data_IF_259757017879
#
_entry.id   IF_259757017879
#
_cell.length_a   1.000
_cell.length_b   1.000
_cell.length_c   1.000
_cell.angle_alpha   90.00
_cell.angle_beta   90.00
_cell.angle_gamma   90.00
#
_symmetry.space_group_name_H-M   'P 1'
#
loop_
_entity.id
_entity.type
_entity.pdbx_description
1 polymer ?
#
# COMPACT_ATOMS: atom_id res chain seq x y z
N UNK A 1 -6.25 -9.01 -4.28
CA UNK A 1 -4.50 -9.21 -3.75
C UNK A 1 -3.87 -8.00 -5.04
N UNK A 2 -2.83 -7.45 -5.15
CA UNK A 2 -2.50 -6.47 -5.81
C UNK A 2 -1.56 -7.00 -6.92
N UNK A 3 -1.57 -7.33 -7.89
CA UNK A 3 -0.50 -7.68 -8.84
C UNK A 3 0.32 -6.51 -9.45
N UNK A 4 -0.31 -5.49 -10.18
CA UNK A 4 0.19 -4.90 -10.50
C UNK A 4 -0.13 -3.51 -10.05
N UNK A 5 0.74 -2.30 -10.18
CA UNK A 5 -0.01 -0.70 -10.49
C UNK A 5 1.10 -0.15 -11.46
N UNK A 6 0.65 0.55 -12.75
CA UNK A 6 0.93 1.60 -12.85
C UNK A 6 0.53 2.53 -12.99
N UNK A 7 1.44 3.70 -13.01
CA UNK A 7 0.86 5.20 -13.23
C UNK A 7 1.86 6.32 -13.88
N UNK A 8 1.07 6.93 -14.33
CA UNK A 8 2.01 8.33 -15.08
C UNK A 8 1.49 9.68 -14.98
N UNK A 9 2.38 10.65 -14.99
CA UNK A 9 2.30 12.13 -14.95
C UNK A 9 1.71 12.50 -13.23
N UNK A 10 2.19 12.04 -12.65
CA UNK A 10 1.66 12.11 -10.69
C UNK A 10 2.84 12.67 -10.06
N UNK A 11 2.47 13.93 -9.52
CA UNK A 11 3.28 14.98 -8.71
C UNK A 11 4.95 14.79 -9.16
N UNK A 12 5.78 13.88 -8.79
CA UNK A 12 7.20 13.54 -8.90
C UNK A 12 7.47 12.99 -10.25
N UNK A 13 6.21 12.04 -10.62
CA UNK A 13 6.54 10.98 -11.63
C UNK A 13 6.09 11.53 -12.80
N UNK A 14 7.14 11.58 -13.53
CA UNK A 14 6.58 12.27 -15.50
C UNK A 14 6.13 11.21 -15.79
N UNK A 15 7.07 10.15 -16.14
CA UNK A 15 6.61 9.03 -17.28
C UNK A 15 6.23 8.02 -16.50
N UNK A 16 6.00 6.98 -17.09
CA UNK A 16 4.88 5.45 -16.91
C UNK A 16 5.98 4.95 -15.56
N UNK A 17 5.54 4.38 -14.43
CA UNK A 17 6.35 4.03 -13.59
C UNK A 17 5.83 2.87 -13.19
N UNK A 18 6.18 1.63 -13.22
CA UNK A 18 5.60 0.37 -13.05
C UNK A 18 5.88 -0.24 -11.72
N UNK A 19 4.68 -0.28 -10.58
CA UNK A 19 5.36 -1.50 -9.51
C UNK A 19 4.56 -2.83 -9.54
N UNK A 20 5.22 -3.61 -9.07
CA UNK A 20 5.04 -4.80 -9.48
C UNK A 20 5.04 -5.61 -8.52
N UNK A 21 3.77 -6.40 -8.07
CA UNK A 21 3.87 -7.08 -6.69
C UNK A 21 3.59 -8.82 -7.47
N UNK A 22 4.11 -9.12 -8.80
CA UNK A 22 4.23 -10.31 -9.10
C UNK A 22 6.02 -11.17 -8.61
N UNK A 23 5.85 -12.30 -7.64
CA UNK A 23 7.19 -13.11 -7.25
C UNK A 23 7.76 -13.37 -8.97
N UNK A 24 8.49 -12.91 -9.28
CA UNK A 24 9.85 -13.02 -9.89
C UNK A 24 10.50 -15.31 -9.61
N UNK A 25 11.11 -15.60 -10.34
CA UNK A 25 11.29 -17.08 -9.76
C UNK A 25 12.77 -17.20 -9.12
N UNK A 26 12.54 -16.33 -8.29
CA UNK A 26 14.04 -16.60 -7.32
C UNK A 26 14.02 -17.66 -6.65
N UNK A 27 14.99 -18.37 -5.84
CA UNK A 27 15.26 -19.78 -5.63
C UNK A 27 15.27 -18.78 -3.84
N UNK A 28 15.64 -17.57 -3.09
CA UNK A 28 15.64 -17.16 -1.64
C UNK A 28 13.85 -16.87 -1.55
N UNK A 29 13.76 -17.64 -0.17
CA UNK A 29 12.36 -17.08 0.31
C UNK A 29 11.08 -17.99 -0.88
N UNK A 30 11.39 -19.19 -1.39
CA UNK A 30 10.66 -19.23 -2.60
C UNK A 30 9.02 -20.06 -1.57
N UNK A 31 9.31 -20.20 -0.32
CA UNK A 31 8.09 -20.52 0.58
C UNK A 31 7.91 -19.44 1.17
N UNK A 32 8.32 -18.04 1.38
CA UNK A 32 7.53 -17.05 1.78
C UNK A 32 6.70 -16.00 0.87
N UNK A 33 6.40 -16.69 -0.53
CA UNK A 33 5.73 -16.20 -1.51
C UNK A 33 3.61 -16.70 -1.27
N UNK A 34 3.27 -15.45 -1.72
CA UNK A 34 1.76 -15.87 -1.83
C UNK A 34 1.56 -17.05 -3.37
N UNK A 35 1.04 -18.42 -3.15
CA UNK A 35 0.59 -19.30 -3.87
C UNK A 35 -0.54 -18.92 -4.76
N UNK A 36 -0.54 -18.69 -6.16
CA UNK A 36 -1.78 -18.33 -6.62
C UNK A 36 -1.93 -19.31 -8.04
N UNK A 37 -1.48 -20.23 -8.13
CA UNK A 37 -1.65 -20.91 -9.44
C UNK A 37 -3.41 -21.55 -9.69
N UNK A 38 -3.27 -21.39 -11.05
CA UNK A 38 -2.69 -21.40 -11.90
C UNK A 38 -1.69 -20.02 -12.47
N UNK A 39 -2.14 -18.97 -11.87
CA UNK A 39 -1.56 -17.45 -12.36
C UNK A 39 -0.37 -17.14 -11.36
N UNK A 40 0.80 -16.36 -11.62
CA UNK A 40 1.64 -16.08 -11.34
C UNK A 40 1.34 -15.52 -9.69
N UNK A 41 2.17 -16.31 -9.10
CA UNK A 41 2.50 -16.03 -7.77
C UNK A 41 2.67 -14.53 -7.14
N UNK A 42 2.35 -13.96 -6.03
CA UNK A 42 2.31 -12.77 -5.79
C UNK A 42 3.05 -12.50 -4.43
N UNK A 43 3.67 -11.26 -4.22
CA UNK A 43 4.69 -10.91 -3.41
C UNK A 43 3.57 -10.74 -1.81
N UNK A 44 4.15 -10.98 -0.45
CA UNK A 44 3.24 -10.39 0.46
C UNK A 44 3.70 -9.32 1.37
N UNK A 45 4.98 -8.70 0.82
CA UNK A 45 5.67 -7.55 1.10
C UNK A 45 6.13 -6.81 0.18
N UNK A 46 6.62 -5.46 -0.24
CA UNK A 46 7.09 -4.61 -0.58
C UNK A 46 7.32 -3.38 0.23
N UNK A 47 8.99 -3.03 0.14
CA UNK A 47 9.65 -2.35 1.09
C UNK A 47 9.79 -1.32 0.18
N UNK A 48 9.59 -0.25 0.54
CA UNK A 48 10.27 1.51 -0.58
C UNK A 48 11.44 2.27 -0.06
N UNK A 49 12.34 2.00 -0.36
CA UNK A 49 13.71 2.91 -0.12
C UNK A 49 14.17 4.13 -1.10
N UNK A 50 14.71 5.15 -0.38
CA UNK A 50 15.50 5.78 -1.34
C UNK A 50 15.91 6.93 -0.28
N UNK A 51 16.22 8.22 -0.96
CA UNK A 51 16.51 9.73 -0.01
C UNK A 51 15.05 10.46 0.15
N UNK A 52 15.25 11.38 1.11
CA UNK A 52 14.50 12.48 1.17
C UNK A 52 14.04 13.09 -0.20
N UNK A 53 13.05 13.28 -0.61
CA UNK A 53 12.57 13.80 -2.01
C UNK A 53 12.48 12.84 -3.18
N UNK A 54 13.26 11.63 -3.05
CA UNK A 54 13.10 10.63 -4.11
C UNK A 54 12.19 10.28 -4.41
N UNK A 55 10.76 10.70 -3.87
CA UNK A 55 9.18 10.11 -4.46
C UNK A 55 8.78 9.11 -3.58
N UNK A 56 9.57 8.50 -3.08
CA UNK A 56 8.47 6.98 -1.97
C UNK A 56 6.78 7.46 -1.46
N UNK A 57 7.01 8.39 -0.73
CA UNK A 57 5.53 9.22 -0.64
C UNK A 57 4.39 9.52 -1.62
N UNK A 58 5.20 9.87 -2.82
CA UNK A 58 4.45 10.09 -3.92
C UNK A 58 4.17 8.91 -4.80
N UNK A 59 4.65 8.15 -4.60
CA UNK A 59 4.65 6.47 -5.32
C UNK A 59 2.87 5.99 -4.32
N UNK A 60 3.28 5.54 -3.34
CA UNK A 60 1.89 5.50 -2.43
C UNK A 60 0.82 6.41 -2.34
N UNK A 61 0.99 7.73 -2.59
CA UNK A 61 0.02 8.80 -3.06
C UNK A 61 -0.83 8.41 -4.19
N UNK A 62 0.18 8.28 -5.57
CA UNK A 62 -0.30 7.52 -6.38
C UNK A 62 -1.54 6.12 -6.28
N UNK A 63 -0.76 5.55 -5.39
CA UNK A 63 -2.22 4.74 -5.26
C UNK A 63 -3.02 4.47 -4.84
N UNK A 64 -3.20 5.87 -3.27
CA UNK A 64 -4.08 6.43 -2.60
C UNK A 64 -4.77 6.73 -3.76
N UNK A 65 -4.80 7.78 -4.33
CA UNK A 65 -5.41 9.03 -5.53
C UNK A 65 -6.26 7.58 -6.20
N UNK A 66 -5.63 6.50 -6.93
CA UNK A 66 -6.34 5.74 -7.27
C UNK A 66 -7.68 5.31 -6.26
N UNK A 67 -7.82 4.31 -5.06
CA UNK A 67 -8.06 4.15 -4.62
C UNK A 67 -9.03 5.33 -3.79
N UNK A 68 -9.00 6.38 -3.21
CA UNK A 68 -9.57 6.99 -2.58
C UNK A 68 -10.82 7.75 -3.59
N UNK A 69 -10.45 7.49 -5.00
CA UNK A 69 -10.68 8.26 -6.27
C UNK A 69 -12.58 7.24 -6.49
N UNK A 70 -12.11 6.10 -6.24
CA UNK A 70 -13.04 4.96 -6.75
C UNK A 70 -13.99 5.19 -5.50
N UNK A 71 -13.48 4.83 -4.07
CA UNK A 71 -13.94 4.56 -3.11
C UNK A 71 -14.98 5.75 -2.39
N UNK A 72 -14.46 6.84 -2.52
CA UNK A 72 -15.09 8.23 -1.73
C UNK A 72 -16.36 8.61 -2.40
N UNK A 73 -17.44 8.20 -3.60
CA UNK A 73 -18.49 7.93 -3.68
C UNK A 73 -19.34 7.50 -2.75
N UNK A 74 -18.89 6.55 -2.55
CA UNK A 74 -19.85 5.59 -1.59
C UNK A 74 -19.80 5.90 -0.22
N UNK A 75 -18.35 6.52 0.08
CA UNK A 75 -18.28 6.65 1.79
C UNK A 75 -19.06 8.41 1.79
N UNK A 76 -18.98 9.02 1.48
CA UNK A 76 -19.95 10.04 0.91
C UNK A 76 -21.34 9.85 1.21
N UNK A 77 -22.00 8.83 0.75
CA UNK A 77 -23.19 8.25 0.81
C UNK A 77 -23.49 7.74 2.66
N UNK A 78 -22.87 6.47 2.51
CA UNK A 78 -22.59 6.02 4.20
C UNK A 78 -22.17 7.11 5.17
N UNK A 79 -22.73 7.46 6.02
CA UNK A 79 -22.33 8.85 6.98
C UNK A 79 -21.97 7.70 7.93
N UNK A 80 -22.61 6.49 8.33
CA UNK A 80 -21.87 5.65 9.82
C UNK A 80 -20.95 4.32 9.47
N UNK A 81 -20.33 4.20 8.16
CA UNK A 81 -19.24 3.43 8.19
C UNK A 81 -17.99 3.93 9.01
N UNK A 82 -17.35 3.22 9.98
CA UNK A 82 -16.22 3.66 10.75
C UNK A 82 -14.87 3.98 9.52
N UNK A 83 -14.17 5.26 8.90
CA UNK A 83 -13.15 5.60 8.17
C UNK A 83 -12.07 4.36 8.54
N UNK A 84 -12.20 3.41 8.03
CA UNK A 84 -11.03 2.35 8.19
C UNK A 84 -9.87 2.77 6.75
N UNK A 85 -10.46 3.45 6.22
CA UNK A 85 -9.59 3.04 4.69
C UNK A 85 -8.70 4.19 4.33
N UNK A 86 -9.69 4.98 4.05
CA UNK A 86 -8.60 6.58 3.83
C UNK A 86 -8.73 7.39 4.90
N UNK A 87 -7.71 8.05 5.30
CA UNK A 87 -8.07 9.00 6.09
C UNK A 87 -7.62 10.66 5.22
N UNK A 88 -6.92 10.58 4.17
CA UNK A 88 -6.76 11.70 3.53
C UNK A 88 -7.28 11.56 2.22
N UNK A 89 -8.24 12.85 1.59
CA UNK A 89 -8.10 12.87 0.36
C UNK A 89 -6.98 13.66 -0.53
N UNK A 90 -6.25 12.36 -1.63
CA UNK A 90 -4.92 13.14 -1.79
C UNK A 90 -5.40 13.20 -3.47
N UNK A 91 -5.49 14.49 -3.87
CA UNK A 91 -5.56 15.45 -5.19
C UNK A 91 -4.50 14.71 -6.49
N UNK A 92 -5.43 14.53 -7.46
CA UNK A 92 -4.46 14.06 -8.38
C UNK A 92 -3.91 15.41 -9.27
N UNK A 93 -2.29 15.72 -9.05
CA UNK A 93 -1.83 16.64 -9.36
C UNK A 93 -0.67 16.37 -10.36
N UNK A 94 -0.71 16.89 -11.39
CA UNK A 94 0.33 16.25 -12.86
C UNK A 94 1.86 16.81 -12.17
N UNK A 95 2.29 16.02 -13.36
CA UNK A 95 4.27 16.81 -12.79
C UNK A 95 4.02 18.14 -13.24
N UNK A 96 4.93 18.88 -12.46
CA UNK A 96 4.67 20.24 -12.95
C UNK A 96 6.30 20.62 -13.27
N UNK A 97 6.61 20.07 -13.86
CA UNK A 97 8.22 20.77 -13.87
C UNK A 97 8.24 20.33 -15.61
N UNK A 98 7.46 20.08 -16.12
CA UNK A 98 7.20 20.19 -17.94
C UNK A 98 5.66 21.04 -17.81
N UNK A 99 6.00 22.11 -19.01
CA UNK A 99 4.43 22.61 -19.35
C UNK A 99 3.70 21.56 -19.79
N UNK A 100 4.12 20.33 -20.79
CA UNK A 100 3.49 19.45 -21.09
C UNK A 100 2.48 19.20 -20.24
N UNK A 101 3.13 18.06 -19.21
CA UNK A 101 2.69 17.62 -18.64
C UNK A 101 1.54 18.00 -17.70
N UNK A 102 1.77 19.48 -17.24
CA UNK A 102 0.46 20.13 -16.40
C UNK A 102 -1.10 20.17 -17.13
N UNK A 103 -1.09 20.08 -18.73
CA UNK A 103 -2.10 20.35 -19.28
C UNK A 103 -2.31 18.52 -20.01
N UNK A 104 -1.83 17.48 -19.60
CA UNK A 104 -1.83 15.93 -19.62
C UNK A 104 -2.66 15.55 -18.59
N UNK A 105 -3.38 14.12 -18.76
CA UNK A 105 -3.88 13.59 -18.03
C UNK A 105 -2.99 13.10 -17.47
N UNK A 106 -3.33 12.70 -15.74
CA UNK A 106 -2.40 11.17 -14.93
C UNK A 106 -3.23 10.19 -15.60
N UNK A 107 -2.64 9.38 -15.54
CA UNK A 107 -3.36 8.15 -16.04
C UNK A 107 -2.79 6.74 -14.63
N UNK A 108 -3.32 5.60 -14.58
CA UNK A 108 -3.76 4.92 -13.81
C UNK A 108 -3.89 3.49 -14.04
N UNK A 109 -2.82 2.44 -13.89
CA UNK A 109 -3.61 1.47 -14.75
C UNK A 109 -3.17 0.07 -13.11
N UNK A 110 -4.50 -0.57 -12.75
CA UNK A 110 -4.40 -1.36 -12.16
C UNK A 110 -4.64 -2.76 -12.15
N UNK A 111 -3.89 -3.78 -12.40
CA UNK A 111 -4.05 -4.93 -11.94
C UNK A 111 -4.14 -6.17 -10.90
N UNK A 112 -5.56 -6.16 -10.20
CA UNK A 112 -5.67 -7.18 -8.78
C UNK A 112 -6.38 -8.42 -8.95
N UNK A 113 -6.61 -9.16 -8.35
CA UNK A 113 -7.45 -9.83 -7.96
C UNK A 113 -8.00 -10.45 -7.31
N UNK A 114 -9.46 -10.84 -7.04
CA UNK A 114 -10.94 -10.93 -6.60
C UNK A 114 -11.58 -12.26 -6.46
N UNK A 115 -12.18 -12.89 -5.61
CA UNK A 115 -13.05 -13.54 -6.50
C UNK A 115 -12.77 -14.69 -7.46
N UNK A 116 -11.60 -15.38 -7.30
CA UNK A 116 -11.19 -16.18 -8.82
C UNK A 116 -11.35 -15.21 -10.06
N UNK A 117 -11.28 -14.11 -10.26
CA UNK A 117 -11.21 -13.24 -10.91
C UNK A 117 -9.61 -12.62 -11.14
N UNK A 118 -8.73 -12.25 -12.11
CA UNK A 118 -7.85 -11.20 -12.46
C UNK A 118 -8.65 -10.01 -13.08
N UNK A 119 -8.62 -8.72 -12.30
CA UNK A 119 -8.84 -7.57 -13.18
C UNK A 119 -8.11 -6.66 -13.65
N UNK A 120 -8.41 -6.19 -14.67
CA UNK A 120 -7.41 -4.72 -14.97
C UNK A 120 -8.24 -3.21 -15.08
N UNK A 121 -8.10 -2.71 -14.55
CA UNK A 121 -8.74 -1.10 -13.99
C UNK A 121 -7.68 0.11 -14.17
N UNK A 122 -8.41 0.59 -15.34
CA UNK A 122 -7.73 1.90 -16.06
C UNK A 122 -8.73 3.04 -15.45
N UNK A 123 -8.00 4.51 -15.12
CA UNK A 123 -8.51 5.35 -14.83
C UNK A 123 -7.27 6.67 -14.96
N UNK A 124 -8.14 7.12 -16.02
CA UNK A 124 -7.08 8.59 -16.67
C UNK A 124 -8.41 9.77 -16.16
N UNK A 125 -7.37 11.05 -15.89
CA UNK A 125 -8.09 11.95 -15.05
C UNK A 125 -7.02 13.33 -15.14
N UNK A 126 -8.37 14.33 -15.60
CA UNK A 126 -7.68 15.57 -16.30
C UNK A 126 -8.55 16.73 -15.23
N UNK A 127 -7.30 17.77 -14.19
CA UNK A 127 -8.13 18.85 -13.63
C UNK A 127 -9.13 17.94 -12.81
N UNK A 128 -9.38 17.01 -12.02
CA UNK A 128 -10.47 16.20 -11.27
C UNK A 128 -11.50 15.27 -12.47
N UNK A 129 -11.55 15.58 -13.38
CA UNK A 129 -12.08 15.02 -14.25
C UNK A 129 -12.09 13.73 -14.76
N UNK A 130 -12.95 12.42 -15.37
CA UNK A 130 -12.25 11.51 -15.45
C UNK A 130 -13.24 11.53 -17.09
N UNK A 131 -11.28 11.45 -17.63
CA UNK A 131 -11.62 11.43 -19.56
C UNK A 131 -11.80 10.13 -19.70
N UNK A 132 -11.02 9.26 -19.10
CA UNK A 132 -11.19 7.65 -20.03
C UNK A 132 -11.23 6.63 -18.60
N UNK A 133 -11.87 5.83 -18.31
CA UNK A 133 -12.00 4.75 -18.06
C UNK A 133 -12.93 3.47 -18.08
N UNK A 134 -11.79 1.92 -17.91
CA UNK A 134 -12.48 0.82 -18.21
C UNK A 134 -11.90 -0.11 -17.06
N UNK A 135 -12.85 -1.32 -17.53
CA UNK A 135 -13.04 -2.49 -16.14
C UNK A 135 -13.06 -3.82 -17.70
N UNK A 136 -11.71 -4.42 -17.14
CA UNK A 136 -11.92 -6.00 -17.60
C UNK A 136 -11.90 -6.78 -16.54
N UNK A 137 -12.74 -7.76 -16.88
CA UNK A 137 -11.82 -9.16 -15.95
C UNK A 137 -11.60 -10.51 -16.72
N UNK A 138 -10.90 -11.14 -15.68
CA UNK A 138 -10.09 -12.59 -16.94
C UNK A 138 -10.50 -13.82 -15.46
N UNK A 139 -10.82 -14.78 -16.14
CA UNK A 139 -11.55 -15.71 -14.87
C UNK A 139 -9.97 -16.54 -14.49
N UNK A 140 -9.14 -16.34 -13.42
CA UNK A 140 -8.12 -17.04 -13.05
C UNK A 140 -7.85 -18.39 -13.92
N UNK A 141 -6.54 -18.57 -14.66
CA UNK A 141 -6.48 -19.60 -15.40
C UNK A 141 -7.41 -20.04 -16.49
N UNK A 142 -7.90 -19.04 -16.67
CA UNK A 142 -8.95 -18.49 -18.08
C UNK A 142 -8.25 -18.07 -19.27
N UNK A 143 -8.66 -18.32 -20.43
CA UNK A 143 -7.82 -17.40 -21.57
C UNK A 143 -8.49 -16.18 -22.37
N UNK A 144 -9.93 -16.32 -21.64
CA UNK A 144 -10.58 -15.37 -22.30
C UNK A 144 -10.50 -14.10 -21.18
N UNK A 145 -9.98 -12.86 -21.88
CA UNK A 145 -10.95 -11.32 -21.04
C UNK A 145 -12.31 -10.99 -21.43
N UNK A 146 -13.14 -10.52 -20.68
CA UNK A 146 -14.55 -10.37 -20.38
C UNK A 146 -14.22 -8.74 -20.58
N UNK A 147 -14.72 -7.96 -21.27
CA UNK A 147 -14.71 -6.54 -21.16
C UNK A 147 -16.17 -5.92 -20.49
N UNK A 148 -15.58 -5.32 -19.13
CA UNK A 148 -17.29 -4.74 -18.86
C UNK A 148 -17.74 -3.74 -19.05
N UNK A 149 -17.35 -2.57 -19.11
CA UNK A 149 -17.07 -1.47 -19.33
C UNK A 149 -16.10 -0.57 -19.88
N UNK A 150 -16.31 0.40 -20.56
CA UNK A 150 -15.56 0.88 -21.10
C UNK A 150 -16.17 2.49 -21.21
N UNK A 151 -15.38 4.33 -21.02
CA UNK A 151 -15.99 5.45 -20.94
C UNK A 151 -14.81 6.06 -21.61
N UNK A 152 -14.95 7.24 -22.54
CA UNK A 152 -14.28 7.96 -22.81
C UNK A 152 -15.26 9.51 -22.89
N UNK A 153 -14.88 9.99 -21.87
CA UNK A 153 -15.64 11.45 -21.40
C UNK A 153 -16.71 11.15 -21.10
N UNK A 154 -18.00 11.62 -21.84
CA UNK A 154 -19.38 11.34 -21.76
C UNK A 154 -19.54 9.86 -22.87
N UNK A 155 -18.74 9.24 -23.81
CA UNK A 155 -19.15 7.62 -24.41
C UNK A 155 -19.08 6.59 -23.40
N UNK A 156 -20.09 6.01 -23.07
CA UNK A 156 -20.21 4.64 -22.24
C UNK A 156 -20.79 3.33 -23.13
N UNK A 157 -19.64 2.37 -23.21
CA UNK A 157 -19.66 1.33 -24.17
C UNK A 157 -19.54 0.12 -22.81
N UNK A 158 -21.09 -0.58 -22.63
CA UNK A 158 -21.08 -1.75 -22.14
C UNK A 158 -20.78 -2.96 -22.47
N UNK A 159 -19.83 -3.70 -21.58
CA UNK A 159 -19.59 -5.41 -22.06
C UNK A 159 -21.10 -6.11 -22.52
N UNK A 160 -20.79 -7.11 -23.13
CA UNK A 160 -22.36 -8.25 -23.23
C UNK A 160 -22.37 -8.87 -21.61
N UNK A 161 -21.51 -8.92 -20.46
CA UNK A 161 -21.61 -9.41 -19.85
C UNK A 161 -22.52 -8.54 -18.85
N UNK A 162 -22.82 -7.76 -19.23
CA UNK A 162 -24.17 -6.43 -18.70
C UNK A 162 -25.13 -6.17 -19.28
N UNK A 163 -26.51 -6.29 -18.64
CA UNK A 163 -27.98 -5.95 -19.46
C UNK A 163 -27.89 -4.12 -19.68
N UNK A 164 -27.73 -4.19 -20.91
CA UNK A 164 -27.70 -2.99 -21.37
C UNK A 164 -28.96 -1.93 -21.29
N UNK A 165 -30.21 -2.60 -21.33
CA UNK A 165 -31.15 -2.18 -21.84
C UNK A 165 -31.54 -0.96 -20.34
N UNK A 166 -31.45 -1.31 -18.86
CA UNK A 166 -31.52 -0.75 -17.95
C UNK A 166 -30.36 0.06 -17.02
N UNK A 167 -29.24 0.29 -17.85
CA UNK A 167 -27.85 1.19 -17.07
C UNK A 167 -28.05 2.29 -17.81
N UNK A 168 -27.71 3.25 -16.76
CA UNK A 168 -28.10 4.88 -17.27
C UNK A 168 -26.22 5.23 -17.45
N UNK A 169 -26.31 5.56 -18.81
CA UNK A 169 -24.61 6.30 -18.73
C UNK A 169 -24.49 7.68 -18.70
N UNK A 170 -25.43 8.14 -18.20
CA UNK A 170 -25.02 9.92 -17.77
C UNK A 170 -24.77 9.94 -16.26
N UNK A 171 -23.63 10.13 -16.13
CA UNK A 171 -22.54 10.01 -14.81
C UNK A 171 -21.99 11.61 -14.87
N UNK A 172 -22.02 11.95 -13.89
CA UNK A 172 -21.07 13.25 -13.46
C UNK A 172 -19.36 12.82 -14.17
N UNK A 173 -18.72 14.33 -14.64
CA UNK A 173 -17.40 13.88 -15.10
C UNK A 173 -16.58 13.39 -13.87
N UNK A 174 -16.89 14.11 -12.48
CA UNK A 174 -15.89 13.51 -11.40
C UNK A 174 -16.35 12.62 -10.57
N UNK A 175 -17.39 11.18 -11.48
CA UNK A 175 -17.37 10.12 -10.70
C UNK A 175 -17.01 9.34 -11.09
N UNK A 176 -16.16 8.30 -10.80
CA UNK A 176 -16.11 7.08 -11.94
C UNK A 176 -17.18 6.00 -12.04
N UNK A 177 -17.35 5.54 -12.94
CA UNK A 177 -17.97 5.02 -13.42
C UNK A 177 -18.49 3.44 -12.95
N UNK A 178 -17.44 2.93 -12.45
CA UNK A 178 -17.46 1.70 -11.23
C UNK A 178 -18.15 2.27 -10.12
N UNK A 179 -17.90 2.70 -9.94
CA UNK A 179 -18.61 3.69 -8.46
C UNK A 179 -20.02 3.77 -8.30
N UNK A 180 -20.06 4.53 -9.86
CA UNK A 180 -21.69 4.59 -10.41
C UNK A 180 -22.61 2.91 -10.34
N UNK A 181 -22.02 2.69 -10.96
CA UNK A 181 -22.17 1.08 -11.04
C UNK A 181 -22.95 0.67 -9.82
N UNK A 182 -21.54 0.59 -9.13
CA UNK A 182 -21.80 -0.64 -7.65
C UNK A 182 -23.23 0.50 -6.94
N UNK A 183 -23.65 1.62 -6.78
CA UNK A 183 -24.04 2.33 -5.81
C UNK A 183 -25.78 1.93 -6.24
N UNK A 184 -25.51 1.77 -7.56
CA UNK A 184 -27.20 1.69 -8.46
C UNK A 184 -27.42 0.62 -8.73
N UNK A 185 -26.43 -0.41 -9.39
CA UNK A 185 -26.94 -1.68 -9.60
C UNK A 185 -25.92 -2.79 -9.22
N UNK A 186 -26.93 -4.13 -8.81
CA UNK A 186 -26.03 -4.97 -8.34
C UNK A 186 -25.76 -6.25 -9.67
N UNK A 187 -24.08 -5.97 -9.86
CA UNK A 187 -23.76 -6.19 -10.87
C UNK A 187 -22.61 -7.08 -10.12
N UNK A 188 -22.25 -8.50 -10.34
CA UNK A 188 -21.25 -9.21 -9.90
C UNK A 188 -20.10 -8.70 -9.61
N UNK A 189 -19.31 -8.26 -11.52
CA UNK A 189 -18.00 -8.35 -11.57
C UNK A 189 -18.02 -6.61 -11.01
N UNK A 190 -18.81 -5.63 -11.10
CA UNK A 190 -18.86 -4.25 -10.43
C UNK A 190 -18.71 -4.61 -8.68
N UNK A 191 -19.16 -4.93 -8.21
CA UNK A 191 -19.48 -5.19 -6.78
C UNK A 191 -18.47 -6.41 -6.18
N UNK A 192 -17.64 -6.90 -6.71
CA UNK A 192 -16.48 -7.90 -6.83
C UNK A 192 -14.83 -6.50 -6.60
N UNK A 193 -15.29 -5.84 -7.86
CA UNK A 193 -13.84 -4.35 -8.48
C UNK A 193 -14.25 -3.48 -7.28
N UNK A 194 -15.37 -3.30 -7.09
CA UNK A 194 -15.59 -2.16 -6.01
C UNK A 194 -15.25 -2.65 -4.28
N UNK A 195 -15.69 -3.73 -3.94
CA UNK A 195 -15.23 -4.28 -2.73
C UNK A 195 -13.67 -4.45 -2.39
N UNK A 196 -13.10 -4.89 -3.32
CA UNK A 196 -11.55 -4.86 -3.70
C UNK A 196 -11.20 -3.62 -2.93
N UNK A 197 -11.89 -2.14 -4.01
CA UNK A 197 -10.87 -1.08 -3.87
C UNK A 197 -11.33 -0.49 -2.12
N UNK A 198 -12.50 -0.96 -2.07
CA UNK A 198 -12.94 -0.87 -0.27
C UNK A 198 -12.31 -2.01 0.91
N UNK A 199 -11.95 -2.56 0.60
CA UNK A 199 -11.00 -3.60 0.87
C UNK A 199 -9.24 -3.14 1.63
N UNK A 200 -8.85 -2.40 0.72
CA UNK A 200 -7.47 -1.52 0.65
C UNK A 200 -7.54 -0.58 1.95
N UNK A 201 -6.05 -1.19 2.88
CA UNK A 201 -6.29 0.07 3.90
C UNK A 201 -4.63 0.54 3.53
N UNK A 202 -4.77 2.10 3.91
CA UNK A 202 -4.23 3.24 3.63
C UNK A 202 -4.00 3.95 4.75
N UNK A 203 -2.76 4.15 5.03
CA UNK A 203 -2.25 4.68 6.70
C UNK A 203 -1.31 5.54 6.41
N UNK A 204 -1.37 6.77 7.20
CA UNK A 204 0.19 6.87 7.28
C UNK A 204 -0.35 7.77 9.02
N UNK A 205 1.17 7.19 9.78
CA UNK A 205 0.85 7.21 11.10
C UNK A 205 1.78 8.68 11.94
N UNK A 206 1.44 9.46 11.21
CA UNK A 206 1.38 10.83 11.77
C UNK A 206 0.76 11.15 13.13
N UNK A 207 -0.34 11.03 13.08
CA UNK A 207 -1.26 11.06 14.06
C UNK A 207 -1.60 9.36 14.46
N UNK A 208 -1.05 9.34 15.66
CA UNK A 208 -1.09 7.39 15.96
C UNK A 208 -2.99 7.43 17.11
N UNK A 209 -2.99 8.74 17.76
CA UNK A 209 -4.30 9.05 18.45
C UNK A 209 -5.35 8.22 17.49
N UNK A 210 -5.63 9.44 16.40
CA UNK A 210 -6.58 8.84 15.28
C UNK A 210 -6.59 7.86 14.72
N UNK A 211 -5.73 6.72 14.85
CA UNK A 211 -6.01 5.21 14.73
C UNK A 211 -6.81 4.52 16.15
N UNK A 212 -6.53 4.81 16.98
CA UNK A 212 -7.42 3.97 18.44
C UNK A 212 -8.36 4.04 18.32
N UNK A 213 -9.16 4.30 17.47
CA UNK A 213 -10.87 4.28 17.46
C UNK A 213 -11.01 2.57 16.91
N UNK A 214 -10.12 1.83 16.82
CA UNK A 214 -10.18 0.66 15.92
C UNK A 214 -9.62 -0.30 17.22
N UNK A 215 -8.64 0.02 18.46
CA UNK A 215 -8.98 -0.47 19.52
C UNK A 215 -10.00 -0.92 20.29
N UNK A 216 -11.30 -0.06 20.04
CA UNK A 216 -11.81 0.03 20.73
C UNK A 216 -13.16 -1.03 20.28
N UNK A 217 -12.91 -1.78 19.50
CA UNK A 217 -14.11 -2.79 18.57
C UNK A 217 -13.67 -4.05 20.11
N UNK A 218 -15.12 -4.55 20.67
CA UNK A 218 -15.80 -5.24 21.01
C UNK A 218 -15.01 -6.66 20.36
N UNK A 219 -14.56 -7.14 19.39
CA UNK A 219 -13.74 -8.33 19.08
C UNK A 219 -12.83 -8.58 19.97
N UNK A 220 -13.17 -9.05 21.01
CA UNK A 220 -12.29 -10.44 21.95
C UNK A 220 -11.25 -11.25 21.07
N UNK A 221 -11.68 -11.91 19.75
CA UNK A 221 -10.47 -12.29 19.05
C UNK A 221 -9.00 -11.25 18.91
N UNK A 222 -9.67 -10.51 18.03
CA UNK A 222 -8.83 -9.42 17.74
C UNK A 222 -8.23 -8.69 19.05
N UNK A 223 -8.54 -8.69 19.83
CA UNK A 223 -7.96 -8.24 21.25
C UNK A 223 -7.39 -8.85 22.00
N UNK A 224 -7.44 -9.81 21.80
CA UNK A 224 -6.48 -11.34 22.43
C UNK A 224 -5.04 -11.27 21.26
N UNK A 225 -5.04 -11.34 20.13
CA UNK A 225 -4.20 -11.15 18.90
C UNK A 225 -3.08 -10.08 19.28
N UNK A 226 -3.56 -9.01 19.26
CA UNK A 226 -2.68 -8.05 19.71
C UNK A 226 -1.83 -7.52 21.01
N UNK A 227 -2.89 -8.22 22.26
CA UNK A 227 -2.15 -8.55 23.60
C UNK A 227 -1.09 -9.66 22.89
N UNK A 228 -1.24 -10.46 22.55
CA UNK A 228 -0.03 -11.71 22.00
C UNK A 228 0.79 -10.94 21.19
N UNK A 229 0.69 -10.15 20.79
CA UNK A 229 1.54 -9.83 19.22
C UNK A 229 2.24 -8.53 20.07
N UNK A 230 1.93 -7.94 21.28
CA UNK A 230 2.67 -6.66 21.68
C UNK A 230 3.86 -7.27 22.70
N UNK A 231 3.19 -8.73 23.42
CA UNK A 231 3.91 -9.36 24.08
C UNK A 231 5.14 -10.12 23.43
N UNK A 232 4.97 -10.57 22.25
CA UNK A 232 6.41 -11.36 21.43
C UNK A 232 7.06 -10.24 21.30
N UNK A 233 6.63 -9.24 21.32
CA UNK A 233 7.54 -7.79 21.12
C UNK A 233 8.03 -7.38 22.37
N UNK A 234 8.00 -8.19 23.18
CA UNK A 234 8.33 -7.44 24.55
C UNK A 234 7.79 -6.18 25.18
N UNK A 235 6.96 -5.71 24.48
CA UNK A 235 5.88 -4.96 25.14
C UNK A 235 4.38 -5.76 26.49
N UNK A 236 5.13 -5.59 27.84
CA UNK A 236 4.35 -6.33 28.35
C UNK A 236 3.47 -6.21 29.09
N UNK A 237 2.03 -5.71 27.98
CA UNK A 237 0.27 -5.46 28.16
C UNK A 237 -0.38 -6.15 28.34
N UNK A 238 -1.20 -6.50 29.28
CA UNK A 238 -2.00 -7.93 29.78
C UNK A 238 -3.31 -7.82 29.02
N UNK A 239 -3.71 -6.35 28.95
CA UNK A 239 -4.98 -5.99 28.92
C UNK A 239 -5.33 -4.17 28.58
N UNK A 240 -6.24 -4.38 27.81
CA UNK A 240 -6.53 -2.61 27.72
C UNK A 240 -7.59 -1.53 27.97
N UNK A 241 -8.03 -0.88 28.35
CA UNK A 241 -9.63 -0.77 28.38
C UNK A 241 -9.32 0.78 27.81
N UNK A 242 -11.10 1.31 27.13
CA UNK A 242 -11.10 2.64 26.61
C UNK A 242 -11.87 3.17 28.46
N UNK A 243 -11.33 4.61 28.97
CA UNK A 243 -11.96 5.37 29.61
C UNK A 243 -13.09 6.41 29.11
N UNK A 244 -14.38 6.03 29.47
CA UNK A 244 -15.41 7.45 28.59
C UNK A 244 -15.21 8.65 29.32
N UNK A 245 -14.79 8.58 30.96
CA UNK A 245 -14.82 10.11 31.13
C UNK A 245 -13.53 10.50 30.77
N UNK A 246 -12.33 10.31 30.74
CA UNK A 246 -11.34 10.92 30.49
C UNK A 246 -11.01 10.87 29.09
N UNK A 247 -11.80 10.32 28.00
CA UNK A 247 -11.79 9.57 26.47
C UNK A 247 -10.60 9.12 26.24
N UNK A 248 -9.52 8.34 26.80
CA UNK A 248 -8.43 8.13 26.55
C UNK A 248 -8.47 6.23 26.81
N UNK A 249 -7.51 5.68 26.11
CA UNK A 249 -7.03 4.46 25.98
C UNK A 249 -6.08 4.06 27.57
N UNK A 250 -6.39 2.85 28.35
CA UNK A 250 -6.05 2.81 29.22
C UNK A 250 -5.10 1.36 28.90
N UNK A 251 -3.90 1.70 29.41
CA UNK A 251 -3.04 0.39 29.08
C UNK A 251 -2.81 -0.71 30.35
N UNK A 252 -2.93 -1.97 31.11
CA UNK A 252 -2.89 -2.51 31.94
C UNK A 252 -1.25 -3.55 31.44
N UNK A 253 -0.67 -3.40 32.61
CA UNK A 253 0.36 -4.57 33.30
C UNK A 253 -0.10 -4.68 34.43
N UNK A 254 0.60 -6.04 34.33
CA UNK A 254 0.27 -6.70 35.72
C UNK A 254 1.94 -7.02 36.40
N UNK A 255 2.34 -6.69 37.52
CA UNK A 255 3.57 -6.80 38.23
C UNK A 255 3.22 -6.86 39.69
N UNK A 256 4.15 -8.15 40.12
CA UNK A 256 3.95 -9.35 41.32
C UNK A 256 2.68 -9.03 41.90
N UNK A 257 2.04 -9.61 40.33
CA UNK A 257 0.32 -10.23 40.87
C UNK A 257 -0.48 -8.78 41.17
N UNK A 258 -0.03 -7.60 41.22
CA UNK A 258 -0.96 -6.32 41.19
C UNK A 258 -1.23 -5.65 39.51
N UNK A 259 -2.43 -5.35 39.12
CA UNK A 259 -2.70 -4.75 37.83
C UNK A 259 -2.35 -3.16 37.80
N UNK A 260 -1.59 -2.86 37.24
CA UNK A 260 -1.31 -1.17 37.05
C UNK A 260 -2.12 -0.86 35.80
N UNK A 261 -2.11 0.64 35.77
CA UNK A 261 -2.70 1.41 34.53
C UNK A 261 -1.73 2.45 34.24
N UNK A 262 -1.75 2.64 33.25
CA UNK A 262 -0.98 3.78 32.70
C UNK A 262 -1.32 4.50 31.22
N UNK A 263 -1.73 5.58 31.05
CA UNK A 263 -2.43 5.70 29.88
C UNK A 263 -1.68 5.73 28.35
N UNK A 264 -2.50 5.93 27.23
CA UNK A 264 -1.76 5.68 26.36
C UNK A 264 -0.93 7.10 25.86
N UNK A 265 -1.01 7.90 26.71
CA UNK A 265 -0.39 9.48 26.29
C UNK A 265 0.72 9.59 26.81
N UNK A 266 0.94 8.10 27.83
CA UNK A 266 2.06 8.35 28.77
C UNK A 266 3.17 7.04 28.16
N UNK A 267 2.23 6.48 27.42
CA UNK A 267 3.32 5.69 26.58
C UNK A 267 4.73 6.03 25.86
N UNK A 268 5.92 5.38 25.40
CA UNK A 268 6.80 5.80 24.53
C UNK A 268 6.07 5.93 23.21
N UNK A 269 6.67 6.87 22.37
CA UNK A 269 6.14 6.87 21.27
C UNK A 269 6.46 5.74 19.72
N UNK A 270 7.11 4.42 20.19
CA UNK A 270 7.27 3.22 19.62
C UNK A 270 6.59 2.85 20.00
N UNK A 271 6.08 2.40 21.67
CA UNK A 271 4.50 2.21 21.67
C UNK A 271 3.64 2.66 21.40
N UNK A 272 3.26 3.60 21.58
CA UNK A 272 2.20 4.38 20.59
C UNK A 272 1.68 3.85 19.68
N UNK A 273 2.70 3.93 18.20
CA UNK A 273 3.02 3.51 16.95
C UNK A 273 2.88 1.96 16.94
N UNK A 274 3.51 0.92 17.68
CA UNK A 274 3.13 -0.39 17.17
C UNK A 274 1.36 -0.62 17.84
N UNK A 275 0.82 0.04 19.11
CA UNK A 275 -0.69 -0.01 19.85
C UNK A 275 -1.79 0.48 18.63
N UNK A 276 -1.17 1.84 17.81
CA UNK A 276 -2.17 2.20 16.65
C UNK A 276 -1.58 0.72 15.23
N UNK A 277 -0.75 0.48 15.00
CA UNK A 277 -0.62 -0.20 13.83
C UNK A 277 -1.15 -1.47 13.87
N UNK A 278 -0.70 -2.13 14.89
CA UNK A 278 -0.86 -3.54 15.20
C UNK A 278 -2.10 -4.29 14.80
N UNK A 279 -3.42 -3.25 15.20
CA UNK A 279 -4.59 -3.69 15.06
C UNK A 279 -5.06 -3.69 13.53
N UNK A 280 -4.50 -3.13 12.89
CA UNK A 280 -5.11 -2.79 11.10
C UNK A 280 -3.87 -4.14 10.06
N UNK A 281 -3.17 -4.24 11.28
CA UNK A 281 -2.01 -5.15 10.42
C UNK A 281 -2.46 -6.65 10.69
N UNK A 282 -3.10 -6.93 11.79
CA UNK A 282 -3.79 -7.95 12.10
C UNK A 282 -5.22 -8.40 11.37
N UNK A 283 -5.62 -7.00 10.74
CA UNK A 283 -7.03 -6.71 10.00
C UNK A 283 -7.06 -7.40 8.48
N UNK A 284 -5.83 -6.85 8.38
CA UNK A 284 -5.38 -6.98 7.06
C UNK A 284 -4.95 -8.77 6.85
N UNK A 285 -4.10 -9.51 7.47
CA UNK A 285 -3.74 -11.04 8.06
C UNK A 285 -4.87 -11.47 7.91
N UNK A 286 -5.95 -11.17 8.56
CA UNK A 286 -7.22 -12.03 8.94
C UNK A 286 -8.09 -11.78 7.80
N UNK A 287 -8.51 -11.14 6.79
CA UNK A 287 -9.06 -10.81 5.84
C UNK A 287 -8.37 -11.05 4.58
N UNK A 288 -7.24 -11.28 4.43
CA UNK A 288 -6.36 -10.69 3.24
C UNK A 288 -6.04 -9.43 2.38
N UNK A 289 -6.56 -8.56 3.06
CA UNK A 289 -6.40 -7.37 2.52
C UNK A 289 -4.85 -7.12 1.87
N UNK A 290 -4.81 -5.46 1.39
CA UNK A 290 -3.88 -4.84 0.96
C UNK A 290 -3.83 -3.05 2.22
N UNK A 291 -2.64 -3.77 2.69
CA UNK A 291 -2.04 -2.64 3.07
C UNK A 291 -1.13 -1.96 2.97
N UNK A 292 -1.19 -0.32 2.74
CA UNK A 292 -0.47 0.78 1.99
C UNK A 292 0.03 1.19 3.58
N UNK A 293 1.55 1.64 3.61
CA UNK A 293 1.69 1.95 5.07
C UNK A 293 2.84 3.19 4.60
N UNK A 294 2.96 4.84 4.69
CA UNK A 294 3.67 5.70 4.84
C UNK A 294 5.07 5.73 5.98
N UNK A 295 5.92 5.25 5.98
CA UNK A 295 7.17 5.41 7.17
C UNK A 295 6.95 4.47 8.37
N UNK A 296 6.19 3.19 7.69
CA UNK A 296 6.51 2.11 8.91
C UNK A 296 7.57 2.07 10.02
N UNK A 297 8.49 2.66 9.49
CA UNK A 297 9.44 1.83 9.99
C UNK A 297 10.11 3.51 11.39
N UNK A 298 8.89 4.31 10.93
CA UNK A 298 9.54 5.49 12.11
C UNK A 298 9.25 5.78 13.30
N UNK A 299 10.34 5.78 14.03
CA UNK A 299 9.72 5.66 15.90
C UNK A 299 9.72 4.26 15.76
N UNK A 300 9.88 2.87 15.36
CA UNK A 300 10.11 1.25 15.28
C UNK A 300 11.52 1.21 15.77
N UNK A 301 12.14 0.52 16.49
CA UNK A 301 13.32 -0.54 16.37
C UNK A 301 12.97 -1.41 15.58
N UNK A 302 14.53 -1.53 14.67
CA UNK A 302 14.02 -2.55 13.77
C UNK A 302 13.99 -3.90 13.53
N UNK A 303 14.19 -4.60 14.78
CA UNK A 303 13.46 -5.71 15.18
C UNK A 303 11.87 -5.92 14.76
N UNK A 304 11.49 -4.56 15.63
CA UNK A 304 9.95 -4.47 15.77
C UNK A 304 9.51 -4.14 14.28
N UNK A 305 10.02 -4.05 13.39
CA UNK A 305 9.80 -4.07 11.76
C UNK A 305 10.08 -5.82 11.50
N UNK A 306 11.12 -5.87 11.49
CA UNK A 306 10.66 -7.06 10.89
C UNK A 306 9.95 -8.14 11.93
N UNK A 307 9.81 -7.94 12.31
CA UNK A 307 8.27 -9.01 13.31
C UNK A 307 7.34 -8.91 12.09
N UNK A 308 7.15 -7.45 11.90
CA UNK A 308 5.67 -7.20 11.29
C UNK A 308 5.72 -7.90 10.13
N UNK A 309 6.88 -7.29 9.18
CA UNK A 309 7.68 -8.12 7.89
C UNK A 309 7.35 -9.73 8.04
N UNK A 310 7.72 -10.24 9.22
CA UNK A 310 7.50 -11.82 9.24
C UNK A 310 6.56 -12.45 8.93
N UNK A 311 5.12 -11.77 10.18
CA UNK A 311 4.37 -11.88 9.72
C UNK A 311 2.78 -12.31 8.22
N UNK A 312 3.63 -11.03 7.79
CA UNK A 312 3.18 -11.39 6.58
C UNK A 312 3.65 -12.18 5.42
N UNK A 313 4.78 -12.21 5.96
CA UNK A 313 6.30 -13.45 4.94
C UNK A 313 5.77 -15.21 5.48
N UNK A 314 4.99 -15.17 6.40
CA UNK A 314 4.83 -16.77 7.24
C UNK A 314 3.25 -17.03 6.39
N UNK A 315 3.76 -18.19 5.65
CA UNK A 315 2.20 -18.63 5.13
C UNK A 315 1.54 -19.39 5.77
N UNK A 316 1.96 -19.93 7.09
CA UNK A 316 1.15 -20.03 8.33
C UNK A 316 -0.07 -19.26 8.74
N UNK A 317 0.26 -17.64 9.06
CA UNK A 317 -0.04 -16.94 9.88
C UNK A 317 -0.57 -16.00 9.15
N UNK A 318 -0.59 -15.48 7.46
CA UNK A 318 -0.47 -15.04 6.26
C UNK A 318 -1.66 -15.91 5.19
N UNK A 319 -2.58 -16.50 5.62
CA UNK A 319 -3.28 -17.78 5.06
C UNK A 319 -4.17 -17.33 4.02
N UNK A 320 -4.75 -16.05 3.99
CA UNK A 320 -5.15 -15.02 3.09
C UNK A 320 -4.98 -14.33 2.23
N UNK A 321 -3.26 -14.10 1.95
CA UNK A 321 -2.80 -13.63 1.20
C UNK A 321 -2.82 -12.21 1.51
N UNK A 322 -2.85 -11.73 2.58
CA UNK A 322 -2.70 -10.43 2.84
C UNK A 322 -1.36 -9.88 2.00
N UNK A 323 -1.22 -8.49 1.72
CA UNK A 323 0.18 -7.62 1.22
C UNK A 323 0.41 -6.89 2.03
N UNK A 324 1.65 -6.27 2.25
CA UNK A 324 1.75 -5.29 3.08
C UNK A 324 3.26 -4.35 2.19
N UNK A 325 2.62 -3.00 1.86
CA UNK A 325 3.31 -2.41 1.03
C UNK A 325 3.83 -0.83 1.50
N UNK A 326 5.09 -0.74 1.68
CA UNK A 326 5.31 0.63 3.27
C UNK A 326 6.81 1.12 2.29
N UNK A 327 6.56 2.37 2.82
CA UNK A 327 7.92 2.98 2.90
C UNK A 327 8.89 2.98 4.11
N UNK A 328 10.01 2.94 3.99
CA UNK A 328 11.25 2.71 5.01
C UNK A 328 12.67 3.64 4.87
N UNK A 329 12.80 4.43 5.80
CA UNK A 329 14.41 4.44 6.10
C UNK A 329 15.24 3.85 6.83
N UNK A 330 14.82 2.75 7.18
CA UNK A 330 15.46 1.70 8.13
C UNK A 330 15.85 0.92 7.13
N UNK A 331 17.62 1.32 7.13
CA UNK A 331 18.32 0.27 6.41
C UNK A 331 19.39 -0.68 7.08
N UNK A 332 18.67 -0.66 8.19
CA UNK A 332 19.03 -1.81 9.49
C UNK A 332 17.95 -3.06 8.86
N UNK A 333 16.97 -3.43 8.14
CA UNK A 333 16.50 -4.45 8.02
C UNK A 333 16.60 -4.90 6.83
N UNK A 334 17.20 -3.92 5.70
CA UNK A 334 17.76 -3.98 4.03
C UNK A 334 18.67 -5.20 4.07
N UNK A 335 18.00 -6.21 4.38
CA UNK A 335 19.11 -7.24 4.23
C UNK A 335 18.60 -8.59 3.59
N UNK A 336 19.60 -9.18 2.90
CA UNK A 336 19.08 -10.47 2.26
C UNK A 336 18.54 -11.69 3.07
N UNK A 337 18.97 -11.31 4.68
CA UNK A 337 18.10 -12.08 5.13
C UNK A 337 16.36 -12.03 6.03
N UNK A 338 16.26 -11.21 5.42
CA UNK A 338 14.83 -10.30 5.24
C UNK A 338 14.11 -10.21 4.38
N UNK A 339 14.54 -10.10 2.69
CA UNK A 339 14.10 -10.11 2.17
C UNK A 339 14.52 -10.42 0.42
N UNK A 340 13.58 -10.63 0.10
CA UNK A 340 13.81 -11.27 -1.73
C UNK A 340 14.35 -9.75 -2.43
N UNK A 341 14.81 -10.03 -3.15
CA UNK A 341 15.27 -8.91 -4.38
C UNK A 341 14.26 -8.08 -4.97
N UNK A 342 13.11 -8.58 -5.39
CA UNK A 342 11.85 -8.05 -5.74
C UNK A 342 10.76 -7.90 -4.69
N UNK A 343 11.62 -7.72 -3.52
CA UNK A 343 10.69 -6.98 -2.21
C UNK A 343 10.76 -5.57 -2.16
N UNK A 344 11.91 -4.95 -2.71
CA UNK A 344 12.94 -4.46 -1.90
C UNK A 344 12.68 -3.59 -3.25
N UNK A 345 12.02 -2.40 -3.53
CA UNK A 345 12.14 -0.89 -4.34
C UNK A 345 12.76 0.30 -4.09
N UNK A 346 13.39 0.92 -5.06
CA UNK A 346 13.99 2.36 -4.70
C UNK A 346 13.60 3.26 -5.61
N UNK A 347 12.98 4.38 -4.65
CA UNK A 347 12.48 5.63 -5.52
C UNK A 347 13.48 6.59 -5.41
N UNK A 348 14.01 7.12 -6.54
CA UNK A 348 15.33 7.96 -6.52
C UNK A 348 14.89 9.08 -7.54
N UNK A 349 15.39 10.05 -7.31
CA UNK A 349 15.28 11.48 -8.35
C UNK A 349 16.37 11.30 -9.26
N UNK A 350 15.96 11.40 -10.52
CA UNK A 350 16.43 11.02 -11.58
C UNK A 350 16.59 11.98 -12.49
N UNK A 351 16.56 12.44 -13.57
CA UNK A 351 17.31 13.52 -14.66
C UNK A 351 15.55 14.48 -14.83
N UNK A 352 15.90 15.88 -14.72
CA UNK A 352 14.96 16.67 -15.01
C UNK A 352 14.04 16.31 -13.59
N UNK A 353 14.33 16.38 -12.32
CA UNK A 353 13.94 16.30 -11.05
C UNK A 353 12.38 15.56 -11.40
N UNK A 354 12.58 14.50 -11.88
CA UNK A 354 11.52 13.28 -12.11
C UNK A 354 12.10 11.87 -11.40
N UNK A 355 10.99 11.41 -10.64
CA UNK A 355 11.53 10.14 -9.52
C UNK A 355 11.25 8.89 -10.91
N UNK A 356 11.92 8.13 -10.17
CA UNK A 356 12.15 6.60 -10.84
C UNK A 356 11.96 5.88 -9.63
N UNK A 357 11.14 4.80 -10.25
CA UNK A 357 11.15 3.43 -9.46
C UNK A 357 11.65 2.41 -9.65
N UNK A 358 12.10 1.46 -9.73
CA UNK A 358 12.75 -0.09 -9.65
C UNK A 358 12.73 -0.81 -8.54
N UNK A 359 12.84 -1.99 -8.72
CA UNK A 359 13.45 -2.59 -7.59
C UNK A 359 14.96 -3.30 -7.76
N UNK A 360 15.46 -3.90 -6.75
CA UNK A 360 16.72 -4.35 -6.34
C UNK A 360 16.79 -5.58 -7.27
N UNK A 361 16.08 -6.63 -8.28
CA UNK A 361 15.84 -6.81 -8.90
C UNK A 361 15.77 -6.89 -10.21
N UNK A 362 15.76 -6.03 -10.38
CA UNK A 362 15.92 -5.12 -11.95
C UNK A 362 17.06 -4.61 -12.20
N UNK A 363 17.75 -4.15 -10.74
CA UNK A 363 19.14 -3.58 -10.87
C UNK A 363 21.06 -4.82 -11.67
N UNK A 364 21.27 -4.01 -12.56
CA UNK A 364 22.47 -4.85 -13.16
C UNK A 364 24.03 -4.22 -12.82
N UNK A 365 24.49 -5.39 -12.72
CA UNK A 365 26.14 -4.37 -12.51
C UNK A 365 26.71 -3.88 -13.91
N UNK A 366 27.53 -3.52 -13.67
CA UNK A 366 28.56 -3.20 -15.07
C UNK A 366 28.27 -4.21 -15.89
N UNK A 367 29.14 -5.69 -15.61
CA UNK A 367 28.80 -7.15 -16.46
C UNK A 367 27.73 -7.29 -16.44
N UNK A 368 26.66 -6.24 -16.74
CA UNK A 368 25.05 -6.67 -17.15
C UNK A 368 24.67 -8.17 -15.92
N UNK A 369 25.17 -8.61 -14.99
CA UNK A 369 24.66 -9.63 -13.99
C UNK A 369 24.07 -9.00 -12.92
N UNK A 370 22.50 -9.58 -12.78
CA UNK A 370 21.91 -9.51 -11.35
C UNK A 370 22.91 -9.34 -10.16
N UNK A 371 21.93 -8.32 -8.95
CA UNK A 371 22.74 -8.61 -7.79
C UNK A 371 22.19 -10.00 -7.27
N UNK A 372 23.49 -10.08 -6.36
CA UNK A 372 23.31 -11.65 -6.26
C UNK A 372 22.79 -11.82 -4.72
N UNK A 373 22.04 -12.76 -4.45
CA UNK A 373 21.08 -12.83 -3.26
C UNK A 373 21.67 -12.83 -1.92
N UNK A 374 23.31 -13.16 -2.32
CA UNK A 374 24.04 -13.25 -0.88
C UNK A 374 24.69 -11.50 -0.41
N UNK A 375 24.68 -10.56 -1.20
CA UNK A 375 24.81 -9.63 -1.35
C UNK A 375 24.54 -8.68 0.09
N UNK A 376 24.93 -7.93 0.87
CA UNK A 376 25.01 -6.98 1.79
C UNK A 376 24.32 -6.06 1.57
N UNK A 377 23.12 -5.87 1.29
CA UNK A 377 22.28 -4.89 0.72
C UNK A 377 22.43 -3.24 0.95
N UNK A 378 22.10 -3.70 2.39
CA UNK A 378 22.33 -2.40 3.29
C UNK A 378 23.41 -1.90 3.17
N UNK A 379 24.66 -2.87 3.25
CA UNK A 379 26.07 -2.00 2.81
C UNK A 379 26.38 -1.31 1.11
N UNK A 380 25.73 -2.18 0.85
CA UNK A 380 25.76 -2.04 -0.68
C UNK A 380 25.00 -0.26 -1.43
N UNK A 381 24.16 -0.33 -0.93
CA UNK A 381 22.80 0.34 -0.62
C UNK A 381 23.80 2.20 -0.34
N UNK A 382 24.18 1.69 0.71
CA UNK A 382 25.45 3.27 1.55
C UNK A 382 26.22 3.37 0.68
N UNK A 383 27.12 2.45 -0.09
CA UNK A 383 27.86 2.80 -1.22
C UNK A 383 27.21 3.25 -2.36
N UNK A 384 25.99 3.71 -2.47
CA UNK A 384 25.70 4.17 -3.77
C UNK A 384 25.53 2.93 -4.94
N UNK A 385 25.87 2.17 -4.87
CA UNK A 385 25.60 1.36 -5.60
C UNK A 385 23.93 0.59 -6.75
N UNK A 386 23.14 1.17 -5.55
CA UNK A 386 21.73 1.16 -6.11
C UNK A 386 20.87 2.58 -7.14
N UNK A 387 21.59 3.56 -6.89
CA UNK A 387 21.45 4.64 -7.53
C UNK A 387 20.62 5.64 -6.91
N UNK A 388 19.76 5.13 -5.63
CA UNK A 388 18.79 5.94 -5.13
C UNK A 388 19.52 5.87 -3.68
N UNK A 389 21.24 6.87 -3.52
CA UNK A 389 21.77 7.22 -3.06
C UNK A 389 21.34 9.23 -2.39
N UNK A 390 21.12 9.21 -1.16
CA UNK A 390 21.04 11.07 -0.73
C UNK A 390 22.38 11.65 -1.17
N UNK A 391 22.41 12.43 -2.52
CA UNK A 391 23.29 13.29 -2.93
C UNK A 391 24.52 13.93 -1.77
N UNK A 392 24.99 13.84 -1.01
CA UNK A 392 25.76 14.27 0.05
C UNK A 392 27.45 14.48 -0.03
N UNK A 393 27.71 14.28 -1.54
CA UNK A 393 28.66 14.55 -2.81
C UNK A 393 29.26 15.60 -2.76
N UNK A 394 28.93 16.56 -2.15
CA UNK A 394 29.50 17.79 -2.45
C UNK A 394 29.78 18.45 -1.25
N UNK A 395 29.24 17.98 -0.02
CA UNK A 395 29.26 19.04 1.56
C UNK A 395 30.47 18.86 2.04
N UNK A 396 31.49 17.38 1.42
CA UNK A 396 32.75 16.79 2.20
C UNK A 396 33.76 17.18 1.43
N UNK A 397 33.61 17.70 0.05
CA UNK A 397 34.67 18.08 -1.25
C UNK A 397 34.91 19.98 -1.32
N UNK A 398 34.51 20.21 -0.27
CA UNK A 398 34.84 21.55 -0.29
C UNK A 398 35.34 22.30 0.38
N UNK A 399 35.27 21.30 1.73
CA UNK A 399 35.70 22.12 3.07
C UNK A 399 35.56 23.62 3.80
N UNK A 400 34.66 24.08 2.93
CA UNK A 400 34.45 25.51 2.95
C UNK A 400 33.18 25.81 3.75
N UNK A 401 32.92 25.24 5.13
CA UNK A 401 32.11 25.98 6.22
C UNK A 401 32.39 27.29 6.49
N UNK A 402 31.60 28.07 5.91
CA UNK A 402 31.94 29.78 6.20
C UNK A 402 30.38 29.99 7.26
#
# INVERSE_FOLDING_TARGET
MLCQFSFKNFKSYKDETVFDMQAANLPEFAENIIYCKPASNLLPVAAIYGPNGGGKTNMLQALTCLISTVVKPIYDMEKTRTKLIVQQKVSCTPFLFDEKTSNEPTEFLLYFRTNGYEYRYYLSMLHDEIIAEALDRKKIGGKRTAHVFDREEKVITLGSSINKASINRDVNPKMPYLSFLAINYDIPAINDAQKWFESCIIRSYANTEAELQIMLSDNKTIRRQIISALNDMGIDINGYRYDNDSKQLIMQRTLHGKTYELSYKDESDGTKKLIAALPILLIALAEGRLAVIDELDAKLHPKLLRYIIALFKNPKLNTHGAQLIFTSHDIATMKNTVYRRDEIWFAAEGDNHSSELYSLYEIRKENNERINNTAAYDKQYLEGRYGADPYLQNMLKDGEWQ
#
